data_IF_098783442964
#
_entry.id   IF_098783442964
#
_cell.length_a   1.000
_cell.length_b   1.000
_cell.length_c   1.000
_cell.angle_alpha   90.00
_cell.angle_beta   90.00
_cell.angle_gamma   90.00
#
_symmetry.space_group_name_H-M   'P 1'
#
loop_
_entity.id
_entity.type
_entity.pdbx_description
1 polymer ?
#
# COMPACT_ATOMS: atom_id res chain seq x y z
N UNK A 1 -46.24 47.21 18.27
CA UNK A 1 -45.35 47.21 16.45
C UNK A 1 -43.50 46.90 17.39
N UNK A 2 -43.01 47.38 18.11
CA UNK A 2 -41.67 47.16 18.52
C UNK A 2 -41.67 45.67 19.42
N UNK A 3 -43.01 45.21 19.78
CA UNK A 3 -42.74 43.55 20.63
C UNK A 3 -42.59 42.82 19.63
N UNK A 4 -43.53 43.00 18.23
CA UNK A 4 -44.00 42.03 17.21
C UNK A 4 -42.52 41.54 16.67
N UNK A 5 -41.84 43.03 16.46
CA UNK A 5 -40.53 42.87 15.22
C UNK A 5 -39.83 42.09 16.26
N UNK A 6 -39.63 42.65 17.53
CA UNK A 6 -38.61 41.86 18.78
C UNK A 6 -38.82 40.26 18.59
N UNK A 7 -40.04 39.76 18.30
CA UNK A 7 -40.64 38.46 18.51
C UNK A 7 -39.78 37.58 17.10
N UNK A 8 -40.11 38.66 15.74
CA UNK A 8 -39.88 38.19 14.75
C UNK A 8 -38.36 38.16 14.38
N UNK A 9 -37.48 38.57 15.23
CA UNK A 9 -36.16 38.51 15.05
C UNK A 9 -35.50 37.72 15.90
N UNK A 10 -36.01 37.12 17.11
CA UNK A 10 -35.74 36.09 17.53
C UNK A 10 -35.83 34.83 17.10
N UNK A 11 -36.99 34.80 16.33
CA UNK A 11 -37.10 33.85 15.65
C UNK A 11 -36.73 33.08 14.43
N UNK A 12 -36.19 34.51 13.70
CA UNK A 12 -35.15 34.24 12.79
C UNK A 12 -33.85 33.71 13.47
N UNK A 13 -33.51 33.99 14.47
CA UNK A 13 -32.31 33.53 15.23
C UNK A 13 -31.78 32.39 15.63
N UNK A 14 -33.23 31.76 15.81
CA UNK A 14 -33.48 30.23 16.25
C UNK A 14 -33.15 29.59 14.82
N UNK A 15 -33.93 29.82 14.00
CA UNK A 15 -34.15 29.20 12.89
C UNK A 15 -32.52 29.28 11.86
N UNK A 16 -31.66 30.21 12.24
CA UNK A 16 -30.41 30.71 11.77
C UNK A 16 -29.36 29.69 12.72
N UNK A 17 -29.67 29.15 13.64
CA UNK A 17 -29.19 28.19 14.52
C UNK A 17 -29.08 26.47 14.34
N UNK A 18 -30.30 26.62 13.88
CA UNK A 18 -30.58 25.56 13.49
C UNK A 18 -30.15 24.65 12.74
N UNK A 19 -29.96 25.58 10.93
CA UNK A 19 -28.74 25.74 10.07
C UNK A 19 -27.61 25.61 10.37
N UNK A 20 -26.96 26.10 11.40
CA UNK A 20 -25.75 25.92 11.56
C UNK A 20 -25.45 24.48 11.84
N UNK A 21 -26.34 23.85 12.85
CA UNK A 21 -25.91 22.29 12.74
C UNK A 21 -26.32 21.18 12.30
N UNK A 22 -26.80 21.30 10.80
CA UNK A 22 -26.91 20.61 9.80
C UNK A 22 -25.74 20.46 9.16
N UNK A 23 -24.64 21.24 9.16
CA UNK A 23 -23.46 21.54 8.79
C UNK A 23 -22.50 20.15 9.47
N UNK A 24 -22.88 19.11 9.51
CA UNK A 24 -22.06 18.03 9.56
C UNK A 24 -21.81 17.30 8.09
N UNK A 25 -21.07 18.18 7.29
CA UNK A 25 -20.46 17.39 6.26
C UNK A 25 -20.28 16.04 5.95
N UNK A 26 -21.33 14.97 5.58
CA UNK A 26 -20.96 13.61 5.27
C UNK A 26 -20.34 13.69 3.92
N UNK A 27 -19.12 13.54 4.19
CA UNK A 27 -18.26 13.10 2.68
C UNK A 27 -18.88 11.86 2.29
N UNK A 28 -19.65 12.40 1.33
CA UNK A 28 -20.05 10.96 0.65
C UNK A 28 -18.82 10.11 0.35
N UNK A 29 -18.79 9.28 1.09
CA UNK A 29 -17.61 8.24 0.77
C UNK A 29 -17.85 7.44 0.07
N UNK A 30 -17.32 6.78 -1.02
CA UNK A 30 -18.34 5.89 -1.56
C UNK A 30 -17.91 4.12 -1.07
N UNK A 31 -17.19 4.24 0.05
CA UNK A 31 -17.20 3.24 0.74
C UNK A 31 -18.01 2.83 2.09
N UNK A 32 -18.56 1.97 2.13
CA UNK A 32 -19.55 1.42 2.89
C UNK A 32 -19.57 -0.10 3.30
N UNK A 33 -19.50 -0.30 4.62
CA UNK A 33 -19.35 -1.52 5.62
C UNK A 33 -20.35 -2.61 4.75
N UNK A 34 -21.77 -2.34 4.39
CA UNK A 34 -22.87 -2.84 3.86
C UNK A 34 -22.29 -3.19 2.40
N UNK A 35 -21.75 -2.37 1.79
CA UNK A 35 -21.39 -2.95 0.05
C UNK A 35 -20.06 -2.81 -0.09
N UNK A 36 -19.35 -3.98 0.58
CA UNK A 36 -17.94 -3.61 0.65
C UNK A 36 -17.29 -3.27 -0.93
N UNK A 37 -15.98 -2.61 -0.92
CA UNK A 37 -14.79 -2.86 -2.04
C UNK A 37 -13.87 -3.97 -1.61
N UNK A 38 -13.94 -5.05 -2.96
CA UNK A 38 -12.39 -6.08 -2.68
C UNK A 38 -11.51 -5.24 -3.32
N UNK A 39 -10.20 -4.96 -3.23
CA UNK A 39 -9.02 -4.53 -3.51
C UNK A 39 -8.05 -6.21 -3.57
N UNK A 40 -8.02 -6.34 -5.11
CA UNK A 40 -6.77 -7.32 -5.04
C UNK A 40 -5.21 -7.15 -5.07
N UNK A 41 -4.13 -7.69 -4.23
CA UNK A 41 -2.95 -7.73 -4.43
C UNK A 41 -2.17 -9.14 -4.46
N UNK A 42 -1.29 -9.00 -5.33
CA UNK A 42 0.06 -9.62 -5.30
C UNK A 42 1.33 -9.38 -4.71
N UNK A 43 1.46 -10.35 -3.65
CA UNK A 43 3.30 -10.20 -3.23
C UNK A 43 4.49 -11.25 -2.97
N UNK A 44 4.90 -10.84 -2.39
CA UNK A 44 6.37 -11.66 -2.74
C UNK A 44 6.99 -12.29 -1.24
N UNK A 45 6.32 -11.77 -0.03
CA UNK A 45 6.31 -11.95 1.35
C UNK A 45 5.32 -13.54 1.51
N UNK A 46 6.41 -14.64 1.42
CA UNK A 46 5.17 -16.23 1.54
C UNK A 46 5.49 -17.35 1.10
N UNK A 47 6.74 -16.96 -0.05
CA UNK A 47 7.14 -17.90 -0.83
C UNK A 47 7.76 -19.37 -0.51
N UNK A 48 8.41 -18.95 0.84
CA UNK A 48 9.33 -19.95 1.69
C UNK A 48 8.96 -20.20 3.16
N UNK A 49 8.24 -18.90 3.54
CA UNK A 49 7.67 -19.57 5.44
C UNK A 49 6.55 -18.76 4.77
N UNK A 50 5.54 -18.82 6.16
CA UNK A 50 4.51 -18.03 6.97
C UNK A 50 4.54 -16.32 6.69
N UNK A 51 3.89 -16.04 6.01
CA UNK A 51 3.83 -14.14 5.66
C UNK A 51 3.47 -13.61 6.83
N UNK A 52 4.47 -12.49 7.73
CA UNK A 52 4.21 -11.25 8.27
C UNK A 52 2.91 -10.26 7.61
N UNK A 53 2.96 -10.26 6.31
CA UNK A 53 2.76 -9.06 5.70
C UNK A 53 0.85 -9.57 5.35
N UNK A 54 0.50 -11.19 5.27
CA UNK A 54 -0.71 -11.88 5.53
C UNK A 54 -1.51 -11.27 6.84
N UNK A 55 -0.66 -11.43 8.08
CA UNK A 55 -1.09 -11.04 9.10
C UNK A 55 -1.53 -9.61 9.29
N UNK A 56 -0.99 -8.58 8.81
CA UNK A 56 -0.89 -6.90 8.46
C UNK A 56 -2.21 -7.06 7.53
N UNK A 57 -2.66 -7.68 6.58
CA UNK A 57 -3.61 -7.83 5.89
C UNK A 57 -5.18 -8.44 6.35
N UNK A 58 -4.84 -9.35 7.11
CA UNK A 58 -6.24 -10.23 7.96
C UNK A 58 -5.98 -8.95 9.30
N UNK A 59 -5.24 -8.48 9.87
CA UNK A 59 -5.34 -7.27 10.96
C UNK A 59 -6.18 -6.25 9.68
N UNK A 60 -5.59 -5.57 9.26
CA UNK A 60 -6.88 -4.63 7.98
C UNK A 60 -7.63 -4.76 7.94
N UNK A 61 -8.30 -5.88 7.09
CA UNK A 61 -9.53 -6.31 7.14
C UNK A 61 -10.42 -6.56 8.77
N UNK A 62 -9.79 -7.29 9.15
CA UNK A 62 -10.64 -7.44 10.63
C UNK A 62 -10.83 -5.70 11.53
N UNK A 63 -9.82 -5.11 10.75
CA UNK A 63 -10.69 -3.86 11.53
C UNK A 63 -10.68 -2.75 11.37
N UNK A 64 -10.03 -1.66 10.20
CA UNK A 64 -10.10 -0.32 9.45
C UNK A 64 -10.71 -0.50 8.31
N UNK A 65 -10.42 -2.05 7.57
CA UNK A 65 -11.20 -2.25 6.27
C UNK A 65 -12.86 -2.68 6.91
N UNK A 66 -12.87 -3.17 7.77
CA UNK A 66 -14.35 -3.98 7.77
C UNK A 66 -15.32 -2.52 8.11
N UNK A 67 -14.51 -1.67 8.75
CA UNK A 67 -15.18 -0.41 9.38
C UNK A 67 -15.33 0.68 8.33
N UNK A 68 -14.13 0.14 7.26
CA UNK A 68 -14.47 1.52 5.83
C UNK A 68 -15.66 0.70 4.65
N UNK A 69 -15.72 -0.66 5.04
CA UNK A 69 -16.15 -1.61 3.58
C UNK A 69 -15.00 -1.79 2.85
N UNK A 70 -14.05 -1.73 3.18
CA UNK A 70 -12.52 -2.15 1.86
C UNK A 70 -12.04 -3.45 2.59
N UNK A 71 -12.17 -4.53 1.56
CA UNK A 71 -11.45 -5.67 1.50
C UNK A 71 -10.22 -5.67 0.79
N UNK A 72 -9.12 -6.41 1.52
CA UNK A 72 -7.62 -6.72 0.92
C UNK A 72 -7.66 -8.54 0.74
N UNK A 73 -7.80 -9.06 -0.79
CA UNK A 73 -7.49 -10.07 -1.30
C UNK A 73 -6.21 -10.37 -1.67
N UNK A 74 -5.51 -11.59 -1.21
CA UNK A 74 -4.46 -11.81 -1.68
C UNK A 74 -4.56 -12.65 -3.04
N UNK A 75 -4.16 -12.57 -4.00
CA UNK A 75 -4.49 -13.45 -5.22
C UNK A 75 -3.47 -14.17 -5.59
N UNK A 76 -2.34 -13.87 -5.45
CA UNK A 76 -0.87 -14.61 -5.95
C UNK A 76 0.20 -14.11 -4.55
N UNK A 77 0.69 -14.91 -4.38
CA UNK A 77 2.37 -15.24 -3.45
C UNK A 77 2.98 -15.74 -4.16
N UNK A 78 4.26 -15.19 -4.66
CA UNK A 78 5.71 -15.63 -5.92
C UNK A 78 6.52 -15.06 -5.29
N UNK A 79 7.51 -15.64 -5.85
CA UNK A 79 8.87 -15.09 -5.56
C UNK A 79 9.00 -13.64 -6.82
N UNK A 80 10.60 -13.03 -5.91
CA UNK A 80 10.49 -11.79 -7.01
C UNK A 80 10.63 -12.04 -8.63
N UNK A 81 11.28 -13.59 -9.21
CA UNK A 81 11.49 -13.35 -10.22
C UNK A 81 10.24 -13.49 -10.51
N UNK A 82 9.60 -14.81 -10.45
CA UNK A 82 7.93 -14.82 -10.64
C UNK A 82 6.66 -13.73 -10.89
N UNK A 83 7.14 -12.68 -9.99
CA UNK A 83 5.92 -11.90 -9.68
C UNK A 83 6.36 -10.93 -11.14
N UNK A 84 7.21 -10.59 -11.54
CA UNK A 84 7.48 -9.76 -12.48
C UNK A 84 6.91 -10.23 -13.68
N UNK A 85 7.56 -11.64 -13.79
CA UNK A 85 6.93 -12.27 -15.23
C UNK A 85 5.36 -12.27 -15.21
N UNK A 86 4.79 -12.66 -14.22
CA UNK A 86 3.05 -12.52 -13.92
C UNK A 86 2.71 -11.16 -14.10
N UNK A 87 3.22 -10.01 -13.96
CA UNK A 87 2.85 -8.09 -13.51
C UNK A 87 3.12 -8.39 -14.91
N UNK A 88 4.31 -8.32 -16.15
CA UNK A 88 4.71 -7.85 -17.31
C UNK A 88 3.02 -8.89 -18.17
N UNK A 89 3.37 -10.38 -18.14
CA UNK A 89 2.11 -10.55 -18.96
C UNK A 89 0.97 -9.77 -18.58
N UNK A 90 0.48 -9.74 -17.33
CA UNK A 90 -0.89 -8.93 -17.15
C UNK A 90 -1.20 -7.53 -18.06
N UNK A 91 -0.32 -7.09 -17.92
CA UNK A 91 0.16 -5.60 -18.50
C UNK A 91 -0.09 -6.09 -19.91
N UNK A 92 0.63 -6.88 -20.79
CA UNK A 92 0.71 -6.91 -22.02
C UNK A 92 -0.72 -8.11 -22.30
N UNK A 93 -1.64 -8.16 -21.20
CA UNK A 93 -2.68 -9.38 -21.64
C UNK A 93 -2.51 -10.51 -22.60
N UNK A 94 -1.43 -11.11 -21.93
CA UNK A 94 -1.23 -12.54 -22.49
C UNK A 94 -1.97 -13.22 -22.57
N UNK A 95 -2.20 -14.06 -23.55
CA UNK A 95 -3.62 -15.02 -23.52
C UNK A 95 -3.58 -15.91 -22.34
N UNK A 96 -3.97 -16.01 -21.32
CA UNK A 96 -4.24 -17.08 -20.01
C UNK A 96 -3.61 -16.64 -19.12
N UNK A 97 -3.18 -15.13 -19.01
CA UNK A 97 -2.62 -14.10 -17.85
C UNK A 97 -3.78 -13.94 -17.00
N UNK A 98 -3.30 -14.16 -15.55
CA UNK A 98 -4.66 -13.27 -14.67
C UNK A 98 -4.53 -12.07 -15.23
N UNK A 99 -5.40 -10.87 -14.49
CA UNK A 99 -5.83 -9.64 -15.19
C UNK A 99 -4.57 -9.04 -13.59
N UNK A 100 -4.26 -8.14 -14.22
CA UNK A 100 -3.09 -7.11 -13.25
C UNK A 100 -4.43 -6.81 -11.58
N UNK A 101 -3.51 -7.11 -10.77
CA UNK A 101 -4.09 -6.49 -9.47
C UNK A 101 -4.48 -5.65 -9.04
N UNK A 102 -5.00 -5.06 -8.12
CA UNK A 102 -5.45 -3.52 -7.82
C UNK A 102 -3.77 -2.90 -7.42
N UNK A 103 -3.18 -4.04 -6.42
CA UNK A 103 -1.86 -3.51 -6.02
C UNK A 103 -0.34 -4.67 -5.93
N UNK A 104 0.91 -4.55 -6.20
CA UNK A 104 1.33 -4.78 -6.61
C UNK A 104 2.74 -4.62 -5.66
N UNK A 105 2.71 -5.76 -5.36
CA UNK A 105 4.80 -5.34 -4.69
C UNK A 105 6.02 -5.95 -5.75
N UNK A 106 6.37 -4.94 -6.10
CA UNK A 106 8.23 -5.29 -7.06
C UNK A 106 8.59 -4.13 -6.90
N UNK A 107 10.06 -4.29 -7.10
CA UNK A 107 10.86 -3.48 -7.27
C UNK A 107 11.06 -2.54 -8.10
N UNK A 108 11.37 -1.48 -8.24
CA UNK A 108 11.14 -0.20 -9.33
C UNK A 108 11.78 -0.87 -10.52
N UNK A 109 12.61 -1.71 -10.97
CA UNK A 109 12.98 -2.41 -12.47
C UNK A 109 11.96 -2.83 -13.07
N UNK A 110 10.46 -2.71 -12.82
CA UNK A 110 9.66 -2.94 -13.87
C UNK A 110 8.06 -1.61 -14.08
N UNK A 111 8.79 -0.53 -13.77
CA UNK A 111 8.09 0.70 -13.60
C UNK A 111 8.00 0.89 -15.29
N UNK A 112 8.89 0.98 -15.92
CA UNK A 112 8.93 1.45 -16.99
C UNK A 112 8.03 0.30 -18.12
N UNK A 113 7.99 -1.02 -17.94
CA UNK A 113 7.43 -1.53 -18.80
C UNK A 113 6.09 -1.88 -18.54
N UNK A 114 5.60 -1.56 -17.26
CA UNK A 114 4.48 -1.84 -17.14
C UNK A 114 3.83 -0.66 -17.40
N UNK A 115 4.14 0.25 -17.24
CA UNK A 115 4.03 2.24 -18.06
C UNK A 115 3.19 2.97 -16.83
N UNK A 116 4.00 4.07 -16.89
CA UNK A 116 3.35 5.11 -15.76
C UNK A 116 1.95 5.23 -16.17
N UNK A 117 1.47 5.45 -16.89
CA UNK A 117 -0.09 5.38 -17.03
C UNK A 117 -0.75 4.41 -16.22
N UNK A 118 -0.25 2.99 -15.79
CA UNK A 118 -1.34 2.08 -15.11
C UNK A 118 -1.09 2.53 -13.89
N UNK A 119 0.23 3.16 -13.48
CA UNK A 119 0.44 3.06 -11.75
C UNK A 119 -0.35 4.52 -11.25
N UNK A 120 -0.64 4.21 -10.71
CA UNK A 120 -1.33 4.92 -9.32
C UNK A 120 -0.17 6.16 -8.89
N UNK A 121 -0.62 7.10 -9.32
CA UNK A 121 0.41 8.40 -8.15
C UNK A 121 -0.24 8.69 -7.09
N UNK A 122 0.49 8.30 -6.24
CA UNK A 122 0.21 8.72 -4.62
C UNK A 122 0.35 9.40 -3.75
N UNK A 123 1.33 10.68 -4.71
CA UNK A 123 1.39 12.21 -4.07
C UNK A 123 0.17 12.72 -3.64
N UNK A 124 -0.96 12.47 -4.54
CA UNK A 124 -2.25 13.69 -4.06
C UNK A 124 -2.85 12.50 -3.08
N UNK A 125 -2.27 11.63 -2.58
CA UNK A 125 -3.28 10.88 -1.68
C UNK A 125 -2.61 11.15 0.23
N UNK A 126 -1.02 10.90 0.29
CA UNK A 126 -0.39 11.33 1.23
C UNK A 126 -0.06 12.70 1.42
N UNK A 127 -0.12 12.87 2.86
CA UNK A 127 -0.04 14.58 3.05
C UNK A 127 1.56 14.32 3.32
N UNK A 128 2.30 15.47 3.42
CA UNK A 128 3.99 15.89 3.89
C UNK A 128 4.53 15.07 4.89
N UNK A 129 3.61 15.36 5.86
CA UNK A 129 4.41 14.75 7.15
C UNK A 129 3.72 13.06 7.27
N UNK A 130 3.20 12.35 6.40
CA UNK A 130 2.93 10.93 6.05
C UNK A 130 4.17 10.61 5.18
N UNK A 131 4.76 11.29 4.16
CA UNK A 131 5.49 10.83 3.53
C UNK A 131 6.90 11.36 4.05
N UNK A 132 7.01 11.92 5.01
CA UNK A 132 8.47 12.07 6.57
C UNK A 132 8.41 11.25 7.15
N UNK A 133 7.76 10.12 7.72
CA UNK A 133 7.67 8.84 7.77
C UNK A 133 8.88 7.80 7.25
N UNK A 134 8.81 7.77 6.25
CA UNK A 134 9.69 7.33 5.06
C UNK A 134 10.96 7.97 5.37
N UNK A 135 11.72 6.39 5.20
CA UNK A 135 13.26 6.87 4.82
C UNK A 135 13.64 7.47 3.68
N UNK A 136 14.17 9.17 3.71
CA UNK A 136 14.09 9.79 2.33
C UNK A 136 14.50 8.69 1.03
N UNK A 137 15.84 8.20 1.02
CA UNK A 137 16.27 7.49 0.16
C UNK A 137 15.63 6.21 -0.29
N UNK A 138 14.79 5.83 0.14
CA UNK A 138 13.88 4.27 0.27
C UNK A 138 12.88 4.69 -0.78
N UNK A 139 11.93 6.43 -0.36
CA UNK A 139 11.06 7.12 -0.95
C UNK A 139 11.28 7.69 -2.42
N UNK A 140 12.57 8.12 -2.71
CA UNK A 140 13.05 8.50 -3.62
C UNK A 140 13.24 7.47 -4.33
N UNK A 141 13.16 6.67 -4.30
CA UNK A 141 13.33 5.01 -5.30
C UNK A 141 11.98 4.83 -5.99
N UNK A 142 10.54 5.64 -5.56
CA UNK A 142 9.28 5.26 -5.79
C UNK A 142 9.29 6.51 -6.97
N UNK A 143 9.84 7.78 -7.17
CA UNK A 143 9.62 8.73 -7.91
C UNK A 143 9.70 8.77 -8.68
N UNK A 144 9.28 8.16 -10.14
CA UNK A 144 9.33 8.75 -11.36
C UNK A 144 8.89 10.03 -12.14
N UNK A 145 9.95 11.00 -12.68
CA UNK A 145 9.49 11.92 -13.00
C UNK A 145 9.14 12.93 -11.31
N UNK A 146 8.35 13.47 -11.55
CA UNK A 146 7.36 14.00 -10.69
C UNK A 146 5.84 13.47 -9.70
N UNK A 147 5.94 12.10 -10.02
CA UNK A 147 4.76 11.39 -9.25
C UNK A 147 5.48 10.19 -8.19
N UNK A 148 4.90 9.92 -7.68
CA UNK A 148 5.33 9.07 -6.68
C UNK A 148 4.54 7.70 -7.03
N UNK A 149 5.19 6.66 -7.73
CA UNK A 149 4.54 5.75 -8.48
C UNK A 149 4.66 4.62 -7.35
N UNK A 150 5.55 4.25 -6.60
CA UNK A 150 5.79 3.15 -6.00
C UNK A 150 6.05 3.87 -4.45
N UNK A 151 5.20 3.02 -3.47
CA UNK A 151 6.05 3.08 -1.87
C UNK A 151 7.05 1.85 -1.22
N UNK A 152 7.72 2.68 -0.42
CA UNK A 152 8.86 1.77 0.19
C UNK A 152 8.52 0.96 1.41
N UNK A 153 7.91 -0.19 0.96
CA UNK A 153 7.11 -1.06 2.02
C UNK A 153 8.73 -2.03 3.00
N UNK A 154 9.43 -2.36 2.24
CA UNK A 154 10.68 -3.06 2.73
C UNK A 154 11.51 -3.09 1.42
N UNK A 155 13.00 -3.27 2.34
CA UNK A 155 14.41 -3.00 1.68
C UNK A 155 14.87 -4.33 1.88
N UNK A 156 15.53 -5.27 1.07
CA UNK A 156 16.45 -6.15 0.89
C UNK A 156 17.81 -5.32 1.10
N UNK A 157 19.14 -6.16 1.80
CA UNK A 157 20.32 -6.11 1.64
C UNK A 157 20.99 -7.39 1.48
N UNK A 158 22.10 -7.22 1.02
CA UNK A 158 22.40 -8.71 0.55
C UNK A 158 23.78 -8.50 1.89
N UNK A 159 23.35 -10.41 2.13
CA UNK A 159 24.02 -10.86 3.40
C UNK A 159 24.77 -11.73 2.58
N UNK A 160 26.36 -12.29 3.75
CA UNK A 160 26.99 -13.41 3.32
C UNK A 160 26.68 -14.26 5.04
N UNK A 161 25.42 -15.35 4.86
CA UNK A 161 25.42 -15.91 5.88
C UNK A 161 26.52 -17.45 6.14
N UNK A 162 27.23 -17.69 6.70
CA UNK A 162 28.01 -18.66 6.66
C UNK A 162 27.79 -19.90 7.64
N UNK A 163 27.70 -20.76 7.54
CA UNK A 163 27.88 -22.12 8.25
C UNK A 163 29.22 -22.17 9.41
N UNK A 164 29.30 -21.72 10.36
CA UNK A 164 30.68 -21.20 11.21
C UNK A 164 31.53 -23.13 11.33
N UNK A 165 30.65 -23.60 11.73
CA UNK A 165 31.44 -25.18 11.78
C UNK A 165 31.52 -25.60 10.19
N UNK A 166 30.99 -25.70 9.76
CA UNK A 166 31.90 -26.11 8.15
C UNK A 166 33.08 -24.88 7.75
N UNK A 167 33.18 -23.85 8.20
CA UNK A 167 33.67 -22.91 7.77
C UNK A 167 35.20 -22.99 8.53
N UNK A 168 34.97 -23.53 9.65
CA UNK A 168 36.13 -23.95 10.58
C UNK A 168 36.88 -25.00 10.11
N UNK A 169 36.27 -25.83 10.04
CA UNK A 169 36.54 -27.24 9.11
C UNK A 169 37.46 -26.38 7.55
N UNK A 170 36.83 -25.72 7.04
CA UNK A 170 37.50 -25.53 5.31
C UNK A 170 38.73 -24.79 5.69
N UNK A 171 39.11 -23.97 7.14
CA UNK A 171 39.90 -23.19 6.91
C UNK A 171 41.17 -23.42 7.70
N UNK A 172 41.10 -24.77 8.55
CA UNK A 172 41.83 -25.68 9.62
C UNK A 172 42.57 -26.27 8.01
N UNK A 173 42.17 -26.71 7.16
CA UNK A 173 42.27 -27.73 5.80
C UNK A 173 43.69 -26.83 5.01
N UNK A 174 42.99 -25.60 4.79
CA UNK A 174 44.10 -24.87 3.69
C UNK A 174 45.34 -24.47 4.76
N UNK A 175 45.33 -23.84 5.80
CA UNK A 175 46.50 -23.97 6.86
C UNK A 175 47.22 -25.11 7.14
N UNK A 176 46.57 -25.95 6.44
CA UNK A 176 47.84 -27.68 6.44
C UNK A 176 48.73 -27.50 4.97
N UNK A 177 48.35 -27.11 4.06
CA UNK A 177 48.51 -26.91 2.69
C UNK A 177 49.58 -25.19 2.39
N UNK A 178 50.57 -25.27 3.29
CA UNK A 178 51.62 -24.49 3.10
C UNK A 178 52.29 -24.10 1.53
N UNK A 179 52.26 -23.41 1.15
CA UNK A 179 52.92 -22.93 -0.55
C UNK A 179 54.08 -22.93 0.52
#
# INVERSE_FOLDING_TARGET
MKRIVRRCSFMVCIIMLIFCLIGCSGKNTKLNPDNPVTLTIWHVYGSQTESPFNDSIDAFNRTVGAQRGVIIEVTSVSDSSAIDEDILAAVAEVPGSEPLPDLFIAYPRIEEKVGYDKLLDFKPYLTKAKLSEYIPTFLEEGYFDDKLLMLPVAKSTELLFLNQTNFDFFTKVELSIKV
#
